data_IF_790276644006
#
_entry.id   IF_790276644006
#
_cell.length_a   1.000
_cell.length_b   1.000
_cell.length_c   1.000
_cell.angle_alpha   90.00
_cell.angle_beta   90.00
_cell.angle_gamma   90.00
#
_symmetry.space_group_name_H-M   'P 1'
#
loop_
_entity.id
_entity.type
_entity.pdbx_description
1 polymer ?
#
# COMPACT_ATOMS: atom_id res chain seq x y z
N UNK A 1 3.47 14.41 23.54
CA UNK A 1 3.32 15.69 22.63
C UNK A 1 2.09 14.69 21.94
N UNK A 2 0.81 14.96 21.36
CA UNK A 2 -0.43 14.43 21.13
C UNK A 2 0.03 14.30 19.34
N UNK A 3 0.19 12.90 18.76
CA UNK A 3 0.39 13.57 17.28
C UNK A 3 -0.82 13.47 16.56
N UNK A 4 -1.25 14.01 15.07
CA UNK A 4 -2.31 14.86 14.80
C UNK A 4 -3.43 13.52 14.55
N UNK A 5 -2.87 12.00 13.94
CA UNK A 5 -3.54 11.10 13.69
C UNK A 5 -3.41 9.44 15.03
N UNK A 6 -3.18 10.24 15.94
CA UNK A 6 -3.11 9.02 17.17
C UNK A 6 -4.29 8.97 17.53
N UNK A 7 -4.76 7.43 17.50
CA UNK A 7 -6.02 6.44 18.06
C UNK A 7 -6.28 6.23 16.18
N UNK A 8 -6.12 6.50 14.88
CA UNK A 8 -6.27 6.34 13.64
C UNK A 8 -5.79 5.07 13.51
N UNK A 9 -6.57 4.28 12.79
CA UNK A 9 -6.32 2.68 12.53
C UNK A 9 -6.05 2.85 10.76
N UNK A 10 -5.43 1.87 10.86
CA UNK A 10 -4.69 2.35 9.22
C UNK A 10 -4.57 0.94 8.62
N UNK A 11 -5.21 0.14 7.75
CA UNK A 11 -4.99 -0.83 7.07
C UNK A 11 -4.32 -0.08 5.78
N UNK A 12 -2.93 -0.89 5.83
CA UNK A 12 -2.44 -1.26 4.23
C UNK A 12 -2.24 -2.23 3.90
N UNK A 13 -3.18 -2.30 2.46
CA UNK A 13 -3.54 -3.75 1.53
C UNK A 13 -2.80 -3.47 0.05
N UNK A 14 -2.16 -2.28 0.18
CA UNK A 14 -1.02 -2.00 -0.88
C UNK A 14 0.20 -2.90 -1.03
N UNK A 15 1.16 -2.64 -2.21
CA UNK A 15 2.10 -2.53 -2.19
C UNK A 15 3.19 -1.99 -3.03
N UNK A 16 4.27 -2.23 -3.01
CA UNK A 16 5.22 -1.61 -3.70
C UNK A 16 6.02 -0.18 -3.05
N UNK A 17 5.20 0.45 -3.95
CA UNK A 17 5.50 2.51 -3.49
C UNK A 17 4.50 2.83 -2.67
N UNK A 18 3.65 3.18 -4.17
CA UNK A 18 2.30 4.58 -3.73
C UNK A 18 2.31 4.31 -2.47
N UNK A 19 1.60 3.60 -2.65
CA UNK A 19 0.39 2.93 -1.18
C UNK A 19 0.89 2.92 0.20
N UNK A 20 2.22 2.07 0.10
CA UNK A 20 3.23 2.15 1.33
C UNK A 20 3.64 3.24 1.65
N UNK A 21 4.30 4.17 1.12
CA UNK A 21 4.44 5.26 1.16
C UNK A 21 3.65 6.38 1.73
N UNK A 22 2.03 6.15 1.36
CA UNK A 22 1.51 7.11 1.53
C UNK A 22 0.59 7.07 3.42
N UNK A 23 0.60 5.23 3.49
CA UNK A 23 0.54 4.73 4.65
C UNK A 23 1.69 4.84 5.75
N UNK A 24 2.78 4.77 5.25
CA UNK A 24 4.00 5.01 6.14
C UNK A 24 3.90 6.86 6.61
N UNK A 25 3.40 7.85 5.51
CA UNK A 25 3.33 8.74 5.94
C UNK A 25 2.12 9.35 6.87
N UNK A 26 1.21 8.96 7.19
CA UNK A 26 -0.51 8.08 8.25
C UNK A 26 0.71 7.97 9.13
N UNK A 27 1.37 7.10 9.33
CA UNK A 27 1.98 6.47 10.32
C UNK A 27 3.24 7.40 10.98
N UNK A 28 3.66 7.98 10.45
CA UNK A 28 4.74 9.28 10.46
C UNK A 28 4.17 10.24 11.50
N UNK A 29 2.59 10.35 11.11
CA UNK A 29 1.96 11.33 11.72
C UNK A 29 1.29 10.42 12.76
N UNK A 30 1.27 9.40 13.36
CA UNK A 30 0.98 8.85 14.68
C UNK A 30 -0.17 8.14 14.73
N UNK A 31 -0.85 7.34 13.04
CA UNK A 31 -1.85 6.63 12.75
C UNK A 31 -1.20 5.19 13.26
N UNK A 32 -1.83 4.46 13.85
CA UNK A 32 -1.91 2.53 14.21
C UNK A 32 -1.75 2.31 12.36
N UNK A 33 -0.42 1.96 11.74
CA UNK A 33 -0.81 1.17 10.58
C UNK A 33 -0.37 -0.24 10.49
N UNK A 34 -1.19 -1.19 9.98
CA UNK A 34 -1.40 -2.56 10.02
C UNK A 34 -0.95 -2.93 8.58
N UNK A 35 0.13 -3.15 8.44
CA UNK A 35 0.54 -3.73 6.32
C UNK A 35 0.23 -5.33 6.60
N UNK A 36 -1.02 -5.46 5.40
CA UNK A 36 -1.03 -7.10 4.85
C UNK A 36 -0.11 -7.46 3.80
N UNK A 37 0.45 -8.18 3.76
CA UNK A 37 1.45 -8.79 3.11
C UNK A 37 1.20 -10.03 2.16
N UNK A 38 1.15 -10.90 1.09
CA UNK A 38 0.56 -11.63 0.80
C UNK A 38 2.39 -12.97 1.96
N UNK A 39 1.93 -14.46 2.22
CA UNK A 39 2.86 -15.20 2.56
C UNK A 39 4.47 -15.20 2.66
N UNK A 40 4.59 -14.72 0.84
CA UNK A 40 6.09 -14.57 0.34
C UNK A 40 6.26 -12.95 0.58
N UNK A 41 5.77 -12.46 1.06
CA UNK A 41 6.08 -10.73 0.80
C UNK A 41 5.88 -9.94 -0.01
N UNK A 42 6.20 -8.49 0.31
CA UNK A 42 5.82 -7.22 -1.34
C UNK A 42 7.27 -7.74 -2.04
N UNK A 43 7.05 -7.49 -3.40
CA UNK A 43 8.21 -7.84 -3.87
C UNK A 43 9.58 -6.86 -4.05
N UNK A 44 9.14 -5.81 -3.35
CA UNK A 44 9.61 -4.44 -2.89
C UNK A 44 10.63 -4.89 -1.86
N UNK A 45 10.49 -6.27 -1.23
CA UNK A 45 11.23 -6.68 -0.33
C UNK A 45 13.13 -7.55 -0.68
N UNK A 46 12.94 -7.59 -2.01
CA UNK A 46 13.98 -8.35 -2.92
C UNK A 46 14.60 -7.39 -4.10
N UNK A 47 14.09 -5.56 -4.57
CA UNK A 47 14.86 -4.33 -5.22
C UNK A 47 15.86 -4.48 -3.82
N UNK A 48 17.11 -4.56 -4.18
CA UNK A 48 18.23 -4.71 -3.43
C UNK A 48 19.27 -4.68 -4.94
N UNK A 49 20.92 -4.49 -4.99
CA UNK A 49 21.53 -3.27 -3.25
C UNK A 49 20.43 -2.07 -3.12
N UNK A 50 20.92 -1.59 -2.42
CA UNK A 50 21.44 -2.37 -1.30
C UNK A 50 20.80 -2.91 0.12
N UNK A 51 20.87 -3.58 0.71
CA UNK A 51 20.03 -4.43 1.81
C UNK A 51 20.50 -4.33 2.90
N UNK A 52 19.53 -4.46 4.13
CA UNK A 52 20.05 -4.13 5.73
C UNK A 52 19.40 -5.65 6.11
N UNK A 53 20.39 -5.66 7.01
CA UNK A 53 20.40 -7.63 7.79
C UNK A 53 19.19 -7.03 8.92
N UNK A 54 18.08 -7.61 8.68
CA UNK A 54 16.36 -7.81 9.69
C UNK A 54 17.53 -8.33 11.09
N UNK A 55 16.70 -8.05 12.09
CA UNK A 55 16.86 -8.58 13.55
C UNK A 55 16.37 -10.36 13.48
N UNK A 56 16.12 -10.70 12.55
CA UNK A 56 15.64 -12.38 12.12
C UNK A 56 16.94 -12.93 11.56
N UNK A 57 18.10 -12.18 11.06
CA UNK A 57 19.22 -12.39 9.90
C UNK A 57 18.57 -13.13 8.01
N UNK A 58 17.59 -12.78 8.07
CA UNK A 58 16.82 -12.01 7.25
C UNK A 58 17.46 -10.75 6.15
N UNK A 59 17.73 -10.46 5.14
CA UNK A 59 18.03 -9.79 4.38
C UNK A 59 17.00 -9.03 3.99
N UNK A 60 16.56 -7.95 3.50
CA UNK A 60 15.30 -6.98 3.21
C UNK A 60 15.75 -5.52 2.56
N UNK A 61 15.39 -5.25 1.28
CA UNK A 61 16.15 -4.55 0.33
C UNK A 61 15.65 -2.85 1.07
N UNK A 62 16.62 -2.27 1.14
CA UNK A 62 16.07 -0.50 1.80
C UNK A 62 15.26 -0.03 0.96
N UNK A 63 14.57 -0.50 0.18
CA UNK A 63 14.18 0.29 -1.05
C UNK A 63 12.33 0.00 -0.02
N UNK A 64 12.46 -1.25 0.30
CA UNK A 64 11.12 -1.69 1.13
C UNK A 64 11.03 -1.09 2.11
N UNK A 65 12.43 -1.07 3.22
CA UNK A 65 12.51 0.04 4.49
C UNK A 65 12.14 1.48 4.71
N UNK A 66 12.43 1.76 3.46
CA UNK A 66 12.02 3.88 3.21
C UNK A 66 10.63 3.43 2.91
N UNK A 67 10.09 3.00 2.82
CA UNK A 67 8.42 3.07 2.50
C UNK A 67 7.08 2.57 3.69
N UNK A 68 7.71 1.56 4.66
CA UNK A 68 7.44 0.86 5.80
C UNK A 68 7.65 0.74 7.31
N UNK A 69 8.35 2.12 7.45
CA UNK A 69 8.70 2.26 8.38
C UNK A 69 7.35 2.86 9.34
N UNK A 70 6.95 1.92 11.15
CA UNK A 70 6.11 2.29 11.35
C UNK A 70 5.06 1.72 11.66
N UNK A 71 5.21 0.53 10.37
CA UNK A 71 3.59 -0.51 10.26
C UNK A 71 3.97 -1.78 11.10
N UNK A 72 3.01 -1.97 11.41
CA UNK A 72 3.16 -3.47 11.86
C UNK A 72 2.86 -4.68 10.97
N UNK A 73 3.63 -5.71 10.39
CA UNK A 73 3.30 -6.73 8.93
C UNK A 73 2.74 -7.46 9.49
N UNK A 74 1.37 -7.94 8.89
CA UNK A 74 0.59 -9.30 9.19
C UNK A 74 0.63 -9.85 7.84
N UNK A 75 1.15 -11.24 7.54
CA UNK A 75 0.98 -12.09 6.49
C UNK A 75 -0.07 -12.51 6.24
N UNK A 76 -0.97 -12.29 5.33
CA UNK A 76 -1.96 -13.14 4.85
C UNK A 76 -2.52 -13.25 3.37
N UNK A 77 -2.89 -14.36 2.84
CA UNK A 77 -3.76 -14.34 1.54
C UNK A 77 -4.52 -14.11 1.48
N UNK A 78 -5.11 -12.94 0.85
CA UNK A 78 -6.40 -12.20 1.14
C UNK A 78 -7.23 -12.70 0.53
N UNK A 79 -7.36 -13.78 -0.57
CA UNK A 79 -8.39 -14.61 -1.10
C UNK A 79 -8.79 -16.24 -0.45
N UNK A 80 -7.52 -16.58 0.87
CA UNK A 80 -7.67 -17.79 1.36
C UNK A 80 -7.92 -17.17 3.06
N UNK A 81 -7.98 -16.15 3.59
CA UNK A 81 -7.79 -15.37 4.35
C UNK A 81 -9.12 -14.34 4.60
N UNK A 82 -9.97 -14.73 3.72
CA UNK A 82 -10.58 -13.18 3.57
C UNK A 82 -11.39 -12.78 4.78
N UNK A 83 -11.99 -13.37 5.36
CA UNK A 83 -12.82 -13.30 7.07
C UNK A 83 -11.98 -12.50 7.67
N UNK A 84 -10.55 -13.20 7.94
CA UNK A 84 -9.47 -12.30 8.53
C UNK A 84 -9.40 -11.05 8.32
N UNK A 85 -9.02 -11.00 6.86
CA UNK A 85 -8.72 -9.35 6.26
C UNK A 85 -10.27 -8.61 6.42
N UNK A 86 -10.99 -8.93 6.18
CA UNK A 86 -12.68 -8.60 6.29
C UNK A 86 -12.77 -7.78 7.89
N UNK A 87 -12.58 -8.82 9.13
CA UNK A 87 -12.83 -8.40 10.44
C UNK A 87 -11.54 -7.01 10.37
N UNK A 88 -10.34 -7.09 10.30
CA UNK A 88 -9.46 -6.26 9.98
C UNK A 88 -9.79 -4.52 9.32
N UNK A 89 -10.55 -4.76 8.41
CA UNK A 89 -11.39 -3.68 7.66
C UNK A 89 -12.25 -3.28 8.35
N UNK A 90 -12.82 -3.87 8.94
CA UNK A 90 -14.48 -3.48 10.26
C UNK A 90 -14.24 -2.54 11.32
N UNK A 91 -12.41 -2.88 11.36
CA UNK A 91 -11.55 -2.38 12.61
C UNK A 91 -10.68 -1.12 12.55
N UNK A 92 -11.33 -0.65 11.14
CA UNK A 92 -9.84 0.09 10.30
C UNK A 92 -10.52 1.58 10.04
N UNK A 93 -9.85 2.83 10.49
CA UNK A 93 -10.52 4.32 10.43
C UNK A 93 -10.40 4.25 8.37
N UNK A 94 -9.42 3.78 7.82
CA UNK A 94 -8.96 4.33 7.02
C UNK A 94 -8.31 2.84 5.90
N UNK A 95 -8.47 2.68 4.82
CA UNK A 95 -7.85 1.70 4.06
C UNK A 95 -6.98 1.83 2.42
N UNK A 96 -5.52 1.32 2.74
CA UNK A 96 -4.79 1.92 1.48
C UNK A 96 -4.75 0.65 0.51
N UNK A 97 -5.23 0.75 -0.81
CA UNK A 97 -4.99 -0.55 -1.75
C UNK A 97 -4.57 0.63 -3.13
N UNK A 98 -3.92 -0.93 -3.56
CA UNK A 98 -3.64 -0.48 -5.44
C UNK A 98 -3.77 -1.46 -5.91
N UNK A 99 -4.75 -2.33 -5.62
CA UNK A 99 -4.91 -3.11 -7.27
C UNK A 99 -5.39 -2.19 -8.25
N UNK A 100 -5.61 -3.10 -9.20
CA UNK A 100 -6.47 -3.24 -10.66
C UNK A 100 -8.19 -2.76 -10.16
N UNK A 101 -8.45 -1.67 -10.31
CA UNK A 101 -9.63 -0.88 -10.08
C UNK A 101 -10.96 -2.26 -10.48
N UNK A 102 -11.84 -2.40 -9.17
CA UNK A 102 -13.05 -3.04 -9.15
C UNK A 102 -11.91 -4.60 -8.73
N UNK A 103 -10.46 -4.95 -8.19
CA UNK A 103 -10.41 -5.92 -7.42
C UNK A 103 -10.65 -5.64 -6.33
N UNK A 104 -10.80 -4.83 -5.37
CA UNK A 104 -10.90 -4.25 -4.32
C UNK A 104 -12.35 -5.11 -3.95
N UNK A 105 -13.08 -4.67 -4.45
CA UNK A 105 -14.62 -4.74 -4.42
C UNK A 105 -14.88 -6.69 -4.77
N UNK A 106 -14.50 -6.81 -5.43
CA UNK A 106 -14.35 -8.36 -5.96
C UNK A 106 -13.72 -9.06 -5.11
N UNK A 107 -12.67 -8.86 -4.14
CA UNK A 107 -12.05 -9.97 -3.02
C UNK A 107 -12.63 -9.98 -1.82
N UNK A 108 -12.95 -8.53 -1.60
CA UNK A 108 -12.96 -8.00 0.13
C UNK A 108 -15.01 -7.64 0.19
N UNK A 109 -15.30 -7.34 -1.12
CA UNK A 109 -16.89 -7.04 -1.65
C UNK A 109 -17.06 -5.68 -0.39
N UNK A 110 -18.49 -5.14 0.00
CA UNK A 110 -18.75 -3.65 0.18
C UNK A 110 -18.42 -3.08 1.44
N UNK A 111 -18.02 -2.33 1.87
CA UNK A 111 -17.67 -1.47 3.21
C UNK A 111 -18.54 -0.95 4.05
N UNK A 112 -18.34 -0.28 5.16
CA UNK A 112 -19.30 0.50 5.75
C UNK A 112 -18.86 1.88 5.78
N UNK A 113 -20.01 2.60 5.16
CA UNK A 113 -19.93 4.28 4.64
C UNK A 113 -19.14 5.07 5.07
N UNK A 114 -19.03 4.64 6.54
CA UNK A 114 -17.81 5.28 6.85
C UNK A 114 -16.62 5.18 6.61
N UNK A 115 -16.33 4.32 6.27
CA UNK A 115 -15.02 3.98 5.91
C UNK A 115 -14.28 4.39 4.90
N UNK A 116 -13.11 4.97 4.90
CA UNK A 116 -12.27 5.84 4.21
C UNK A 116 -10.98 5.24 3.44
N UNK A 117 -11.83 4.61 2.23
CA UNK A 117 -10.74 4.17 0.90
C UNK A 117 -10.06 4.94 0.12
N UNK A 118 -8.64 4.42 0.00
CA UNK A 118 -7.63 5.45 -0.87
C UNK A 118 -7.11 4.23 -2.14
N UNK A 119 -7.62 4.21 -2.76
CA UNK A 119 -7.81 3.40 -4.05
C UNK A 119 -6.84 4.62 -5.06
N UNK A 120 -5.40 3.84 -4.88
CA UNK A 120 -4.33 4.44 -5.36
C UNK A 120 -4.00 3.72 -7.20
N UNK A 121 -4.44 3.99 -8.66
CA UNK A 121 -3.82 3.56 -9.74
C UNK A 121 -3.68 4.61 -10.68
N UNK A 122 -2.60 3.94 -11.55
CA UNK A 122 -2.64 5.10 -12.87
C UNK A 122 -3.10 6.18 -13.29
N UNK A 123 -4.44 5.91 -14.04
CA UNK A 123 -5.76 6.73 -14.02
C UNK A 123 -6.46 6.65 -13.19
N UNK A 124 -6.85 6.39 -12.08
CA UNK A 124 -8.11 6.30 -10.96
C UNK A 124 -8.67 5.47 -11.55
N UNK A 125 -9.82 5.56 -10.74
CA UNK A 125 -10.95 4.50 -10.36
C UNK A 125 -12.08 4.60 -11.34
N UNK A 126 -11.98 5.90 -12.21
CA UNK A 126 -13.19 6.38 -13.51
C UNK A 126 -12.36 6.80 -14.47
N UNK A 127 -12.94 7.13 -15.54
CA UNK A 127 -12.79 7.55 -17.00
C UNK A 127 -12.36 6.01 -17.77
N UNK A 128 -11.66 6.68 -19.31
CA UNK A 128 -11.69 5.45 -20.29
C UNK A 128 -10.34 4.46 -20.50
N UNK A 129 -9.44 5.29 -19.46
CA UNK A 129 -8.52 4.33 -19.25
C UNK A 129 -8.07 3.34 -18.03
N UNK A 130 -9.62 3.24 -16.94
CA UNK A 130 -9.08 3.00 -16.06
C UNK A 130 -8.84 1.81 -15.78
N UNK A 131 -9.23 0.54 -16.34
CA UNK A 131 -8.65 -0.59 -16.81
C UNK A 131 -7.08 -0.51 -17.19
N UNK A 132 -6.65 0.45 -17.96
CA UNK A 132 -4.90 0.26 -18.45
C UNK A 132 -4.01 0.07 -17.48
N UNK A 133 -2.84 -0.94 -17.57
CA UNK A 133 -2.01 -1.23 -16.71
C UNK A 133 -1.02 0.57 -16.40
N UNK A 134 -0.53 0.44 -15.50
CA UNK A 134 -0.05 1.54 -15.26
C UNK A 134 1.80 1.19 -14.23
N UNK A 135 2.44 1.53 -14.90
CA UNK A 135 3.87 1.37 -14.13
C UNK A 135 4.77 2.79 -14.00
N UNK A 136 5.48 2.92 -13.10
CA UNK A 136 5.56 4.48 -13.19
C UNK A 136 6.79 5.03 -14.48
N UNK A 137 7.32 3.99 -15.07
CA UNK A 137 8.30 4.75 -17.07
C UNK A 137 6.68 5.56 -17.24
N UNK A 138 6.32 4.20 -17.56
CA UNK A 138 4.69 4.42 -18.83
C UNK A 138 3.95 5.74 -17.78
N UNK A 139 3.63 6.35 -17.01
CA UNK A 139 3.28 7.00 -16.21
C UNK A 139 4.17 8.53 -16.29
N UNK A 140 5.32 8.52 -16.07
CA UNK A 140 6.51 9.66 -16.32
C UNK A 140 6.20 10.15 -17.90
N UNK A 141 6.16 9.14 -19.11
CA UNK A 141 6.28 9.30 -20.22
C UNK A 141 4.93 9.79 -20.62
N UNK A 142 3.78 9.91 -20.04
CA UNK A 142 2.41 9.60 -21.02
C UNK A 142 2.03 10.70 -19.86
N UNK A 143 2.97 11.43 -18.89
CA UNK A 143 2.34 12.79 -17.95
C UNK A 143 3.15 13.96 -18.78
N UNK A 144 4.17 13.75 -19.56
CA UNK A 144 5.05 14.62 -20.16
C UNK A 144 6.30 14.89 -18.91
N UNK A 145 6.53 14.43 -18.09
CA UNK A 145 7.45 14.79 -16.84
C UNK A 145 8.69 14.59 -17.57
N UNK A 146 9.01 13.32 -18.49
CA UNK A 146 10.19 12.83 -18.87
C UNK A 146 10.48 13.97 -19.64
N UNK A 147 9.90 14.70 -20.50
CA UNK A 147 10.20 15.41 -21.59
C UNK A 147 10.98 17.20 -20.77
N UNK A 148 10.59 17.26 -19.25
CA UNK A 148 11.06 18.02 -18.42
C UNK A 148 12.11 18.07 -17.53
N UNK A 149 12.17 16.68 -17.56
CA UNK A 149 13.51 16.16 -16.04
C UNK A 149 13.87 16.06 -17.14
N UNK A 150 15.10 16.17 -18.23
CA UNK A 150 16.21 16.95 -18.84
C UNK A 150 16.66 15.33 -19.55
N UNK A 151 18.10 15.29 -20.15
CA UNK A 151 18.84 14.31 -20.32
C UNK A 151 19.67 13.80 -18.87
#
# INVERSE_FOLDING_TARGET
MVLPLEGIKVLDISRILAGPHAAQTLSDMGAQVIKIEAPWGDDSRKWGPPFQSGFDGNEVASYFLSCNRGKEILFANIKEEREKVRSLIEESDVIIENFRPGTFDRLLGPVRNDLIVCSISGYGQTGPRRNEPAFDLTMQARSGIMSVTGE
#
